data_IF_513975639247
#
_entry.id   IF_513975639247
#
_cell.length_a   1.000
_cell.length_b   1.000
_cell.length_c   1.000
_cell.angle_alpha   90.00
_cell.angle_beta   90.00
_cell.angle_gamma   90.00
#
_symmetry.space_group_name_H-M   'P 1'
#
loop_
_entity.id
_entity.type
_entity.pdbx_description
1 polymer ?
#
# COMPACT_ATOMS: atom_id res chain seq x y z
N UNK A 1 22.38 -8.77 -22.53
CA UNK A 1 22.15 -8.90 -20.66
C UNK A 1 21.65 -7.57 -20.32
N UNK A 2 20.88 -7.90 -19.81
CA UNK A 2 19.70 -7.37 -19.12
C UNK A 2 19.85 -6.48 -17.64
N UNK A 3 21.05 -6.22 -17.25
CA UNK A 3 21.92 -6.00 -15.85
C UNK A 3 20.66 -5.86 -14.54
N UNK A 4 19.52 -5.15 -14.89
CA UNK A 4 18.42 -4.99 -13.92
C UNK A 4 17.70 -5.98 -13.49
N UNK A 5 17.20 -6.82 -15.28
CA UNK A 5 16.46 -8.13 -15.27
C UNK A 5 17.24 -9.29 -14.07
N UNK A 6 18.58 -9.21 -14.78
CA UNK A 6 19.46 -10.37 -13.89
C UNK A 6 19.03 -10.28 -12.28
N UNK A 7 19.44 -8.80 -11.64
CA UNK A 7 19.71 -8.21 -10.57
C UNK A 7 17.63 -8.34 -9.70
N UNK A 8 17.18 -8.41 -10.57
CA UNK A 8 15.64 -8.22 -10.44
C UNK A 8 15.07 -9.83 -9.76
N UNK A 9 15.25 -10.69 -10.33
CA UNK A 9 15.17 -11.88 -10.62
C UNK A 9 15.79 -12.72 -9.27
N UNK A 10 17.15 -12.48 -9.57
CA UNK A 10 18.26 -12.43 -7.71
C UNK A 10 16.97 -12.53 -6.96
N UNK A 11 16.98 -11.04 -6.48
CA UNK A 11 16.20 -10.43 -5.53
C UNK A 11 14.78 -10.48 -5.40
N UNK A 12 13.62 -11.26 -6.59
CA UNK A 12 12.74 -11.90 -6.52
C UNK A 12 12.95 -14.14 -5.52
N UNK A 13 14.01 -14.41 -5.67
CA UNK A 13 14.27 -15.43 -5.89
C UNK A 13 14.94 -15.43 -4.23
N UNK A 14 15.57 -14.94 -3.55
CA UNK A 14 15.75 -14.36 -2.54
C UNK A 14 14.76 -14.23 -1.46
N UNK A 15 13.63 -12.75 -1.62
CA UNK A 15 12.89 -12.85 -1.40
C UNK A 15 11.54 -13.08 -1.26
N UNK A 16 10.75 -14.74 -2.02
CA UNK A 16 10.55 -15.73 -2.48
C UNK A 16 10.86 -16.73 -1.99
N UNK A 17 11.70 -17.27 -1.25
CA UNK A 17 12.50 -18.39 -0.83
C UNK A 17 12.47 -17.75 0.89
N UNK A 18 12.58 -16.61 1.22
CA UNK A 18 12.60 -16.21 2.48
C UNK A 18 11.68 -16.02 3.05
N UNK A 19 10.34 -15.61 2.63
CA UNK A 19 9.55 -15.34 3.10
C UNK A 19 8.19 -16.55 3.13
N UNK A 20 8.35 -17.71 2.23
CA UNK A 20 7.92 -18.84 1.81
C UNK A 20 8.85 -20.25 3.10
N UNK A 21 9.96 -20.25 2.80
CA UNK A 21 11.06 -20.84 3.86
C UNK A 21 11.16 -20.89 4.58
N UNK A 22 12.25 -20.08 4.24
CA UNK A 22 13.41 -19.85 5.96
C UNK A 22 12.55 -18.92 7.01
N UNK A 23 11.28 -18.25 6.64
CA UNK A 23 10.33 -17.91 7.72
C UNK A 23 9.26 -18.99 8.46
N UNK A 24 9.21 -19.64 7.65
CA UNK A 24 8.35 -21.10 8.28
C UNK A 24 9.39 -21.97 9.38
N UNK A 25 10.74 -22.21 8.90
CA UNK A 25 11.99 -23.07 9.09
C UNK A 25 11.90 -22.17 10.68
N UNK A 26 12.40 -20.72 10.33
CA UNK A 26 12.76 -20.29 11.80
C UNK A 26 11.57 -20.46 13.31
N UNK A 27 10.31 -20.24 12.86
CA UNK A 27 9.15 -19.98 13.50
C UNK A 27 8.24 -21.60 13.74
N UNK A 28 8.83 -22.11 12.93
CA UNK A 28 7.78 -23.74 13.23
C UNK A 28 7.91 -24.66 14.11
N UNK A 29 7.64 -25.44 14.99
CA UNK A 29 7.88 -26.38 15.49
C UNK A 29 7.66 -27.79 15.40
N UNK A 30 8.45 -28.67 14.28
CA UNK A 30 7.67 -29.77 13.67
C UNK A 30 7.11 -30.97 14.48
N UNK A 31 7.88 -30.87 16.21
CA UNK A 31 7.21 -31.76 16.97
C UNK A 31 5.91 -31.50 17.14
N UNK A 32 5.42 -30.29 17.22
CA UNK A 32 3.86 -30.06 17.78
C UNK A 32 3.65 -29.47 16.74
N UNK A 33 3.87 -29.44 15.37
CA UNK A 33 3.39 -29.04 14.36
C UNK A 33 2.11 -27.78 14.30
N UNK A 34 2.90 -26.91 15.19
CA UNK A 34 2.54 -25.44 15.05
C UNK A 34 3.49 -24.28 14.88
N UNK A 35 3.29 -23.09 14.59
CA UNK A 35 4.08 -22.26 14.79
C UNK A 35 4.66 -21.61 15.95
N UNK A 36 5.76 -21.33 16.27
CA UNK A 36 6.49 -20.71 17.65
C UNK A 36 6.43 -19.19 17.90
N UNK A 37 5.83 -18.48 18.36
CA UNK A 37 6.19 -16.71 18.29
C UNK A 37 5.08 -16.57 17.01
N UNK A 38 3.70 -16.45 16.75
CA UNK A 38 2.89 -15.88 15.65
C UNK A 38 3.38 -14.78 15.63
N UNK A 39 3.59 -13.69 16.66
CA UNK A 39 3.72 -12.34 16.27
C UNK A 39 5.17 -11.95 15.11
N UNK A 40 6.51 -12.70 16.25
CA UNK A 40 7.57 -12.78 15.39
C UNK A 40 7.75 -13.38 14.35
N UNK A 41 6.84 -14.33 14.15
CA UNK A 41 6.70 -14.90 12.36
C UNK A 41 5.87 -13.71 11.57
N UNK A 42 5.00 -12.61 12.24
CA UNK A 42 4.45 -11.99 10.78
C UNK A 42 5.07 -11.02 11.07
N UNK A 43 6.43 -10.22 11.86
CA UNK A 43 7.24 -9.15 11.82
C UNK A 43 8.54 -9.35 11.17
N UNK A 44 8.98 -10.59 11.43
CA UNK A 44 10.15 -11.15 10.51
C UNK A 44 9.61 -10.90 8.75
N UNK A 45 8.57 -11.60 8.14
CA UNK A 45 7.75 -11.54 6.96
C UNK A 45 7.30 -10.16 6.51
N UNK A 46 7.42 -9.11 7.48
CA UNK A 46 7.32 -7.77 7.69
C UNK A 46 8.58 -7.15 6.66
N UNK A 47 9.54 -7.41 7.51
CA UNK A 47 10.54 -7.29 7.45
C UNK A 47 11.39 -7.35 6.04
N UNK A 48 10.99 -8.61 5.54
CA UNK A 48 11.58 -9.51 4.53
C UNK A 48 10.64 -8.33 3.40
N UNK A 49 9.47 -7.99 3.26
CA UNK A 49 8.77 -7.33 2.45
C UNK A 49 9.27 -5.94 2.52
N UNK A 50 9.53 -5.18 3.24
CA UNK A 50 10.03 -3.77 3.52
C UNK A 50 11.50 -4.38 2.96
N UNK A 51 12.69 -5.06 3.41
CA UNK A 51 13.61 -5.17 2.18
C UNK A 51 13.57 -5.20 0.38
N UNK A 52 12.79 -5.95 0.40
CA UNK A 52 12.79 -6.38 -0.97
C UNK A 52 12.05 -4.90 -1.62
N UNK A 53 10.97 -4.30 -1.10
CA UNK A 53 10.06 -3.29 -1.51
C UNK A 53 11.50 -1.99 -1.69
N UNK A 54 12.61 -2.00 -0.51
CA UNK A 54 13.55 -1.07 -1.10
C UNK A 54 14.79 -1.26 -1.98
N UNK A 55 14.38 -2.17 -2.54
CA UNK A 55 15.15 -2.31 -4.07
C UNK A 55 14.74 -2.08 -5.16
N UNK A 56 13.46 -1.62 -5.21
CA UNK A 56 11.68 -1.31 -5.78
C UNK A 56 11.82 -0.11 -5.79
N UNK A 57 11.71 1.09 -4.88
CA UNK A 57 11.39 2.42 -4.68
C UNK A 57 12.10 3.46 -5.11
N UNK A 58 12.16 4.72 -5.15
CA UNK A 58 12.80 5.56 -5.49
C UNK A 58 13.68 5.80 -4.59
N UNK A 59 14.82 5.80 -4.39
CA UNK A 59 15.87 5.83 -2.92
C UNK A 59 15.25 7.24 -2.01
N UNK A 60 14.78 8.32 -2.68
CA UNK A 60 14.24 9.33 -1.68
C UNK A 60 13.42 8.96 -0.85
N UNK A 61 12.55 7.89 -0.84
CA UNK A 61 11.37 7.10 -0.15
C UNK A 61 11.87 6.49 1.05
N UNK A 62 11.81 6.12 1.99
CA UNK A 62 11.58 5.52 3.05
C UNK A 62 10.29 4.70 3.50
N UNK A 63 10.30 3.39 4.00
CA UNK A 63 9.95 2.36 4.06
C UNK A 63 9.35 1.92 6.04
N UNK A 64 8.24 1.86 6.52
CA UNK A 64 8.41 1.95 7.96
C UNK A 64 7.19 0.96 8.15
N UNK A 65 6.73 1.16 9.01
CA UNK A 65 5.24 0.68 10.22
C UNK A 65 4.70 1.93 10.56
N UNK A 66 3.54 2.13 10.93
CA UNK A 66 2.79 2.67 11.70
C UNK A 66 1.79 3.18 11.63
N UNK A 67 0.81 4.15 11.77
CA UNK A 67 -0.31 4.89 11.49
C UNK A 67 -0.49 6.11 10.57
N UNK A 68 -1.22 6.52 9.54
CA UNK A 68 -1.51 7.49 9.06
C UNK A 68 -2.28 8.40 9.89
N UNK A 69 -2.14 9.76 9.99
CA UNK A 69 -3.01 10.81 10.04
C UNK A 69 -3.07 11.82 9.41
N UNK A 70 -4.53 12.27 9.24
CA UNK A 70 -4.74 13.82 9.20
C UNK A 70 -5.24 14.36 10.16
N UNK A 71 -5.94 15.63 9.90
CA UNK A 71 -6.33 16.84 10.91
C UNK A 71 -7.19 16.14 11.94
N UNK A 72 -7.92 15.15 11.78
CA UNK A 72 -9.20 14.63 12.18
C UNK A 72 -9.36 13.63 12.60
N UNK A 73 -8.24 12.57 12.27
CA UNK A 73 -8.25 10.70 12.06
C UNK A 73 -6.92 10.55 11.75
N UNK A 74 -7.04 9.25 12.70
CA UNK A 74 -5.94 8.47 12.37
C UNK A 74 -6.26 6.90 11.68
N UNK A 75 -5.30 6.50 10.74
CA UNK A 75 -5.67 4.96 10.55
C UNK A 75 -5.68 3.98 11.34
N UNK A 76 -5.92 2.78 11.07
CA UNK A 76 -5.21 1.62 11.72
C UNK A 76 -4.03 1.41 11.32
N UNK A 77 -3.23 1.04 12.34
CA UNK A 77 -2.04 0.37 12.04
C UNK A 77 -1.72 -0.35 10.72
N UNK A 78 -1.00 0.40 9.86
CA UNK A 78 -0.14 -0.06 8.75
C UNK A 78 1.06 -1.41 8.30
N UNK A 79 1.13 -2.58 8.20
CA UNK A 79 2.53 -2.95 8.05
C UNK A 79 3.36 -2.66 7.53
N UNK A 80 3.12 -1.71 6.44
CA UNK A 80 4.30 -0.92 5.70
C UNK A 80 3.70 0.53 5.44
N UNK A 81 4.28 1.40 5.57
CA UNK A 81 4.13 2.76 4.51
C UNK A 81 5.56 3.19 4.17
N UNK A 82 5.30 3.80 2.65
CA UNK A 82 6.12 3.94 1.88
C UNK A 82 5.88 5.89 2.00
N UNK A 83 6.85 6.75 2.13
CA UNK A 83 6.74 7.80 2.82
C UNK A 83 8.21 8.73 1.91
N UNK A 84 7.87 9.92 1.71
CA UNK A 84 9.35 11.14 1.44
C UNK A 84 9.76 11.71 3.48
N UNK A 85 10.69 11.17 3.15
CA UNK A 85 11.90 11.50 4.34
C UNK A 85 12.06 12.66 4.75
N UNK A 86 12.42 13.33 3.44
CA UNK A 86 12.45 14.68 3.24
C UNK A 86 11.36 15.77 4.10
N UNK A 87 10.08 15.65 3.17
CA UNK A 87 9.47 16.09 3.83
C UNK A 87 8.33 15.72 5.21
N UNK A 88 8.83 14.71 5.70
CA UNK A 88 7.79 14.27 7.25
C UNK A 88 8.75 14.26 7.79
N UNK A 89 7.96 14.82 9.02
CA UNK A 89 8.77 14.94 10.52
C UNK A 89 9.07 13.63 10.70
N UNK A 90 9.73 13.55 12.05
CA UNK A 90 9.68 12.69 13.42
C UNK A 90 8.54 12.65 14.03
N UNK A 91 7.28 12.59 13.99
CA UNK A 91 6.36 11.82 14.60
C UNK A 91 6.13 10.72 15.45
N UNK A 92 6.74 10.62 16.93
CA UNK A 92 6.84 9.65 17.52
C UNK A 92 6.43 9.51 19.00
N UNK A 93 5.40 8.64 19.38
CA UNK A 93 5.05 8.37 20.91
C UNK A 93 6.17 7.97 21.89
N UNK A 94 6.07 7.92 23.19
CA UNK A 94 6.78 7.11 24.21
C UNK A 94 6.87 5.70 23.60
N UNK A 95 6.31 5.11 23.02
CA UNK A 95 6.06 3.69 22.97
C UNK A 95 7.00 3.33 21.25
N UNK A 96 7.23 4.34 20.79
CA UNK A 96 8.25 4.28 19.60
C UNK A 96 7.35 4.41 18.31
N UNK A 97 5.55 4.48 18.51
CA UNK A 97 4.67 4.10 17.62
C UNK A 97 5.16 5.42 16.94
N UNK A 98 5.36 5.47 15.14
CA UNK A 98 5.17 6.13 14.13
C UNK A 98 4.52 6.59 13.78
N UNK A 99 4.26 7.86 13.48
CA UNK A 99 2.47 8.74 12.87
C UNK A 99 3.15 9.65 11.66
N UNK A 100 2.67 9.03 10.72
CA UNK A 100 3.18 9.73 9.46
C UNK A 100 1.49 10.99 9.06
N UNK A 101 1.88 11.94 8.15
CA UNK A 101 1.11 12.85 7.90
C UNK A 101 0.96 12.14 6.65
N UNK A 102 -0.64 12.57 6.13
CA UNK A 102 -1.24 11.66 4.94
C UNK A 102 -0.44 12.22 4.12
N UNK A 103 -0.18 13.55 3.91
CA UNK A 103 0.63 14.32 2.88
C UNK A 103 1.74 13.80 2.50
N UNK A 104 2.55 13.23 3.32
CA UNK A 104 3.92 12.84 2.87
C UNK A 104 3.68 11.24 2.46
N UNK A 105 2.69 10.78 2.98
CA UNK A 105 2.62 8.99 2.63
C UNK A 105 2.37 9.03 0.68
N UNK A 106 3.49 8.44 0.42
CA UNK A 106 2.98 7.53 -1.00
C UNK A 106 2.13 6.52 -1.36
N UNK A 107 2.14 5.10 -0.56
CA UNK A 107 1.89 3.96 -0.26
C UNK A 107 1.54 3.18 0.86
N UNK A 108 0.88 2.36 1.10
CA UNK A 108 0.65 1.84 2.16
C UNK A 108 0.01 0.11 1.94
N UNK A 109 0.73 -0.48 2.60
CA UNK A 109 1.06 -2.48 2.27
C UNK A 109 0.46 -2.74 3.36
N UNK A 110 -0.42 -3.86 3.50
CA UNK A 110 -0.37 -5.16 4.28
C UNK A 110 0.55 -6.22 4.04
N UNK A 111 0.52 -6.96 5.26
CA UNK A 111 1.71 -8.29 4.81
C UNK A 111 1.15 -9.42 5.19
N UNK A 112 0.58 -10.43 5.11
CA UNK A 112 -0.40 -11.19 5.59
C UNK A 112 0.32 -12.96 5.42
N UNK A 113 0.30 -13.48 6.06
CA UNK A 113 0.33 -14.92 6.05
C UNK A 113 -0.55 -16.10 4.29
N UNK A 114 -1.14 -16.68 5.05
CA UNK A 114 -2.35 -17.61 4.19
C UNK A 114 -3.39 -16.80 4.40
N UNK A 115 -4.49 -16.25 3.29
CA UNK A 115 -5.42 -15.42 3.67
C UNK A 115 -6.98 -16.40 3.12
N UNK A 116 -7.80 -16.95 4.10
CA UNK A 116 -9.06 -17.18 4.27
C UNK A 116 -9.65 -15.77 3.00
N UNK A 117 -10.67 -16.43 2.17
CA UNK A 117 -11.91 -15.36 1.77
C UNK A 117 -12.26 -14.02 2.60
N UNK A 118 -13.18 -14.40 4.27
CA UNK A 118 -13.11 -13.53 4.80
C UNK A 118 -12.33 -12.77 5.39
N UNK A 119 -10.85 -13.04 5.85
CA UNK A 119 -9.63 -12.46 6.28
C UNK A 119 -9.28 -11.35 4.81
N UNK A 120 -8.96 -11.96 3.78
CA UNK A 120 -8.70 -11.15 2.33
C UNK A 120 -9.81 -9.86 1.89
N UNK A 121 -11.32 -10.24 2.06
CA UNK A 121 -12.09 -9.17 2.42
C UNK A 121 -11.92 -8.55 3.75
N UNK A 122 -11.79 -8.34 4.37
CA UNK A 122 -11.33 -7.50 5.27
C UNK A 122 -10.00 -6.60 5.45
N UNK A 123 -8.79 -6.82 4.78
CA UNK A 123 -8.03 -6.66 4.82
C UNK A 123 -8.50 -5.79 3.67
N UNK A 124 -8.71 -5.98 2.28
CA UNK A 124 -8.61 -4.72 1.13
C UNK A 124 -9.60 -4.07 1.57
N UNK A 125 -10.66 -4.40 2.47
CA UNK A 125 -11.34 -3.00 2.93
C UNK A 125 -10.57 -2.00 3.94
N UNK A 126 -9.49 -2.55 4.80
CA UNK A 126 -9.06 -2.17 5.21
C UNK A 126 -7.62 -0.88 4.88
N UNK A 127 -7.62 -1.37 3.24
CA UNK A 127 -6.87 -0.57 3.05
C UNK A 127 -7.18 0.35 2.40
N UNK A 128 -8.32 0.61 1.89
CA UNK A 128 -9.29 1.27 1.06
C UNK A 128 -9.77 2.45 2.07
N UNK A 129 -10.21 2.06 3.60
CA UNK A 129 -10.26 2.66 4.52
C UNK A 129 -9.13 3.35 4.96
N UNK A 130 -7.91 3.47 5.02
CA UNK A 130 -6.70 3.93 5.33
C UNK A 130 -6.27 4.82 4.09
N UNK A 131 -6.81 4.71 3.04
CA UNK A 131 -6.57 5.08 1.73
C UNK A 131 -6.99 6.16 2.08
N UNK A 132 -8.61 6.69 2.02
CA UNK A 132 -9.36 7.49 2.33
C UNK A 132 -8.92 8.68 3.14
N UNK A 133 -8.16 9.03 3.67
CA UNK A 133 -7.94 9.72 4.96
C UNK A 133 -7.15 11.22 3.52
N UNK A 134 -6.12 10.41 2.87
CA UNK A 134 -5.57 11.19 1.94
C UNK A 134 -6.87 12.24 1.33
N UNK A 135 -8.17 11.93 1.10
CA UNK A 135 -9.37 12.85 0.65
C UNK A 135 -9.40 13.77 1.35
N UNK A 136 -9.27 13.96 2.83
CA UNK A 136 -9.38 15.03 3.94
C UNK A 136 -8.53 16.00 4.01
N UNK A 137 -7.44 16.32 2.87
CA UNK A 137 -6.79 17.57 3.00
C UNK A 137 -6.99 18.86 2.74
N UNK A 138 -6.62 19.63 3.98
CA UNK A 138 -7.65 20.63 3.58
C UNK A 138 -6.68 21.59 2.42
N UNK A 139 -5.66 22.01 2.81
CA UNK A 139 -4.58 23.08 2.35
C UNK A 139 -4.03 22.50 1.65
N UNK A 140 -3.26 21.46 0.34
CA UNK A 140 -2.59 20.98 -0.34
C UNK A 140 -1.72 21.96 -1.06
N UNK A 141 -0.81 21.30 -0.57
CA UNK A 141 0.33 22.11 -1.40
C UNK A 141 1.30 21.60 -1.84
N UNK A 142 1.92 21.27 -3.06
CA UNK A 142 2.34 20.15 -3.92
C UNK A 142 4.33 21.12 -3.64
N UNK A 143 4.84 19.59 -3.20
CA UNK A 143 6.44 19.30 -3.25
C UNK A 143 6.59 18.62 -4.26
N UNK A 144 5.98 17.85 -5.05
CA UNK A 144 6.10 16.97 -5.85
C UNK A 144 4.64 16.19 -6.51
N UNK A 145 4.72 17.02 -7.72
CA UNK A 145 3.32 16.40 -8.42
C UNK A 145 3.95 15.60 -9.88
N UNK A 146 2.80 14.63 -10.50
CA UNK A 146 3.32 14.12 -11.85
C UNK A 146 2.69 14.95 -12.94
N UNK A 147 1.47 15.46 -12.75
CA UNK A 147 0.98 16.25 -13.80
C UNK A 147 1.43 18.31 -14.04
N UNK A 148 2.39 18.11 -15.17
CA UNK A 148 3.47 19.79 -15.58
C UNK A 148 1.79 20.93 -15.56
N UNK A 149 0.36 20.32 -15.88
CA UNK A 149 -0.55 21.48 -16.18
C UNK A 149 -0.45 22.60 -14.82
N UNK A 150 -0.55 23.74 -15.07
CA UNK A 150 -0.56 25.00 -14.15
C UNK A 150 -1.61 25.06 -13.36
N UNK A 151 -2.94 24.40 -14.17
CA UNK A 151 -4.20 24.36 -13.31
C UNK A 151 -4.58 23.42 -12.98
N UNK A 152 -3.45 22.07 -12.38
CA UNK A 152 -3.62 21.31 -11.60
C UNK A 152 -4.14 20.95 -10.43
N UNK A 153 -5.36 21.00 -9.61
CA UNK A 153 -5.81 20.86 -8.42
C UNK A 153 -5.64 19.33 -7.92
N UNK A 154 -5.28 19.13 -6.73
CA UNK A 154 -5.29 18.34 -6.04
C UNK A 154 -6.24 17.73 -5.39
N UNK A 155 -6.98 16.67 -6.72
CA UNK A 155 -8.02 15.18 -6.65
C UNK A 155 -7.84 14.34 -6.59
N UNK A 156 -7.52 13.89 -5.24
CA UNK A 156 -7.20 11.90 -5.01
C UNK A 156 -8.77 11.26 -6.02
N UNK A 157 -9.80 11.76 -5.87
CA UNK A 157 -11.25 11.13 -6.46
C UNK A 157 -11.11 10.77 -7.95
N UNK A 158 -10.04 12.16 -8.56
CA UNK A 158 -10.22 12.16 -10.15
C UNK A 158 -8.86 11.55 -10.80
N UNK A 159 -7.65 11.97 -9.93
CA UNK A 159 -6.07 12.10 -10.07
C UNK A 159 -5.54 10.62 -9.39
N UNK A 160 -5.14 9.70 -10.01
CA UNK A 160 -5.18 8.45 -9.49
C UNK A 160 -3.85 7.94 -8.66
N UNK A 161 -2.91 9.50 -9.21
CA UNK A 161 -1.99 9.85 -8.14
C UNK A 161 -1.55 10.63 -7.02
N UNK A 162 -2.73 11.21 -6.86
CA UNK A 162 -3.00 12.54 -5.48
C UNK A 162 -3.76 11.51 -4.73
N UNK A 163 -3.66 10.15 -4.84
CA UNK A 163 -4.43 8.99 -3.78
C UNK A 163 -3.22 8.65 -3.70
N UNK A 164 -3.22 7.61 -2.22
CA UNK A 164 -2.14 6.70 -1.72
C UNK A 164 -2.36 5.62 -2.78
N UNK A 165 -1.61 5.03 -3.15
CA UNK A 165 -0.93 3.47 -3.75
C UNK A 165 -1.10 2.39 -2.51
N UNK A 166 -1.93 1.48 -2.65
CA UNK A 166 -2.20 0.73 -1.45
C UNK A 166 -1.97 -0.85 -2.32
N UNK A 167 -1.27 -1.78 -1.61
CA UNK A 167 -0.80 -2.93 -1.79
C UNK A 167 -0.67 -4.26 -1.04
N UNK A 168 -1.57 -5.28 -1.10
CA UNK A 168 -1.34 -6.72 -0.41
C UNK A 168 -0.18 -7.11 -0.74
N UNK A 169 0.58 -7.85 0.12
CA UNK A 169 1.99 -9.01 -0.19
C UNK A 169 0.99 -10.14 1.29
N UNK A 170 0.97 -11.41 0.00
CA UNK A 170 0.56 -12.49 1.08
C UNK A 170 1.44 -13.96 0.43
N UNK A 171 1.33 -15.20 1.19
CA UNK A 171 1.53 -16.22 1.06
C UNK A 171 1.11 -16.45 0.10
N UNK A 172 -0.16 -16.71 0.21
CA UNK A 172 -1.21 -17.48 -0.67
C UNK A 172 -2.87 -17.14 -0.48
N UNK A 173 -3.68 -17.03 -1.66
CA UNK A 173 -4.98 -16.98 -1.33
C UNK A 173 -5.57 -18.36 -1.26
N UNK A 174 -6.05 -18.80 0.38
CA UNK A 174 -6.28 -20.31 0.59
C UNK A 174 -8.33 -19.75 0.52
N UNK A 175 -8.48 -19.59 -0.91
CA UNK A 175 -9.67 -19.98 -1.09
C UNK A 175 -9.87 -20.49 -2.75
N UNK A 176 -11.16 -20.31 -3.07
CA UNK A 176 -11.34 -20.54 -4.56
C UNK A 176 -11.40 -19.44 -5.14
N UNK A 177 -10.13 -19.39 -6.31
CA UNK A 177 -9.32 -17.86 -6.90
C UNK A 177 -9.86 -17.86 -8.51
N UNK A 178 -10.29 -18.85 -9.33
CA UNK A 178 -10.62 -18.98 -10.26
C UNK A 178 -11.35 -18.11 -11.13
N UNK A 179 -12.51 -17.59 -10.51
CA UNK A 179 -12.98 -16.41 -10.89
C UNK A 179 -12.98 -15.04 -10.28
N UNK A 180 -11.79 -14.86 -9.29
CA UNK A 180 -11.53 -13.60 -8.39
C UNK A 180 -11.55 -12.23 -9.25
N UNK A 181 -11.15 -12.48 -10.39
CA UNK A 181 -11.43 -11.15 -11.22
C UNK A 181 -12.75 -10.33 -11.64
N UNK A 182 -13.85 -11.35 -11.67
CA UNK A 182 -14.95 -11.41 -11.38
C UNK A 182 -15.36 -11.00 -10.46
N UNK A 183 -15.68 -11.83 -9.16
CA UNK A 183 -16.27 -11.67 -7.83
C UNK A 183 -15.43 -10.30 -7.16
N UNK A 184 -13.77 -10.12 -6.65
CA UNK A 184 -13.71 -9.08 -6.36
C UNK A 184 -14.37 -7.53 -5.78
N UNK A 185 -14.98 -7.08 -7.04
CA UNK A 185 -16.08 -5.87 -7.28
C UNK A 185 -17.29 -5.91 -6.02
N UNK A 186 -17.77 -7.56 -5.38
CA UNK A 186 -18.28 -7.56 -4.74
C UNK A 186 -17.76 -7.53 -3.20
N UNK A 187 -16.70 -8.12 -3.33
CA UNK A 187 -16.10 -7.90 -1.72
C UNK A 187 -15.83 -6.21 -1.45
N UNK A 188 -15.87 -5.53 -2.01
CA UNK A 188 -16.04 -3.83 -1.11
C UNK A 188 -17.22 -3.67 -0.48
N UNK A 189 -17.21 -3.21 -0.07
CA UNK A 189 -18.51 -2.74 0.91
C UNK A 189 -19.05 -1.22 0.76
N UNK A 190 -18.62 -0.35 1.51
CA UNK A 190 -19.00 1.27 1.23
C UNK A 190 -17.96 2.10 1.24
N UNK A 191 -16.96 1.21 0.04
CA UNK A 191 -15.66 1.91 -0.89
C UNK A 191 -15.97 2.17 -2.29
N UNK A 192 -15.87 3.61 -2.30
CA UNK A 192 -15.74 3.95 -3.83
C UNK A 192 -14.73 3.68 -4.53
N UNK A 193 -14.84 3.34 -6.09
CA UNK A 193 -13.97 2.84 -6.28
C UNK A 193 -12.61 3.09 -6.65
N UNK A 194 -12.37 4.32 -6.58
CA UNK A 194 -10.90 5.07 -6.61
C UNK A 194 -10.46 4.36 -5.20
N UNK A 195 -11.29 4.17 -4.53
CA UNK A 195 -10.35 4.07 -2.76
C UNK A 195 -9.84 2.58 -2.77
N UNK A 196 -10.42 1.59 -3.87
CA UNK A 196 -10.46 -0.09 -3.92
C UNK A 196 -8.72 0.26 -3.73
N UNK A 197 -8.17 -1.41 -3.64
CA UNK A 197 -6.27 -2.01 -4.02
C UNK A 197 -6.14 -1.22 -4.91
N UNK A 198 -5.04 -0.93 -4.88
CA UNK A 198 -4.06 -0.41 -6.39
C UNK A 198 -3.70 -2.50 -6.95
N UNK A 199 -2.70 -2.66 -5.96
CA UNK A 199 -2.14 -4.74 -6.47
C UNK A 199 -2.01 -5.04 -5.01
N UNK A 200 -2.61 -6.62 -5.96
CA UNK A 200 -2.37 -7.71 -4.91
C UNK A 200 -1.38 -8.62 -5.11
N UNK A 201 -0.42 -8.65 -4.62
CA UNK A 201 0.38 -9.95 -4.53
C UNK A 201 0.13 -11.48 -3.87
N UNK A 202 -0.24 -12.43 -4.57
CA UNK A 202 0.22 -13.81 -3.88
C UNK A 202 1.13 -14.19 -4.26
N UNK A 203 2.35 -14.75 -3.59
CA UNK A 203 3.67 -14.65 -3.71
C UNK A 203 3.54 -16.09 -4.51
N UNK A 204 2.68 -17.34 -3.85
CA UNK A 204 2.13 -18.37 -4.40
C UNK A 204 1.55 -18.43 -5.82
N UNK A 205 0.61 -17.78 -6.02
CA UNK A 205 -1.02 -18.31 -6.62
C UNK A 205 -1.20 -16.50 -7.75
N UNK A 206 -0.45 -15.80 -7.74
CA UNK A 206 -0.30 -14.65 -9.21
C UNK A 206 -0.53 -13.26 -8.52
N UNK A 207 -0.61 -12.00 -9.28
CA UNK A 207 -1.12 -10.71 -8.69
C UNK A 207 -2.38 -10.48 -9.46
N UNK A 208 -3.03 -9.98 -8.75
CA UNK A 208 -4.20 -8.79 -8.78
C UNK A 208 -4.09 -7.74 -9.43
N UNK A 209 -4.74 -7.34 -10.54
CA UNK A 209 -4.45 -5.88 -10.87
C UNK A 209 -5.99 -5.53 -11.71
N UNK A 210 -5.38 -4.11 -12.81
CA UNK A 210 -6.96 -3.77 -13.37
C UNK A 210 -6.06 -3.81 -15.37
N UNK A 211 -7.08 -3.89 -15.83
CA UNK A 211 -6.75 -3.92 -17.69
C UNK A 211 -7.46 -2.82 -17.80
N UNK A 212 -6.97 -1.63 -18.60
CA UNK A 212 -7.99 -0.94 -19.78
C UNK A 212 -8.73 -1.63 -21.16
N UNK A 213 -9.70 -0.43 -21.91
CA UNK A 213 -10.27 -0.97 -22.86
C UNK A 213 -9.27 -1.56 -23.98
N UNK A 214 -8.04 -1.36 -23.79
CA UNK A 214 -6.56 -1.89 -24.66
C UNK A 214 -6.62 -3.38 -24.33
N UNK A 215 -6.94 -3.65 -23.28
CA UNK A 215 -5.95 -4.50 -22.73
C UNK A 215 -4.59 -4.39 -21.95
N UNK A 216 -4.26 -2.97 -21.66
CA UNK A 216 -2.96 -2.89 -20.74
C UNK A 216 -3.26 -2.73 -19.72
N UNK A 217 -2.53 -3.41 -19.05
CA UNK A 217 -2.25 -3.62 -17.17
C UNK A 217 -2.14 -2.27 -16.57
N UNK A 218 -2.65 -2.07 -15.90
CA UNK A 218 -3.19 -0.75 -14.65
C UNK A 218 -3.05 -1.36 -13.59
N UNK A 219 -2.25 -0.66 -12.46
CA UNK A 219 -2.16 -0.61 -11.01
C UNK A 219 -3.40 0.28 -10.10
N UNK A 220 -3.88 0.60 -10.94
CA UNK A 220 -4.93 1.61 -10.46
C UNK A 220 -6.29 1.68 -10.95
N UNK A 221 -7.50 1.44 -9.89
CA UNK A 221 -9.01 1.49 -9.94
C UNK A 221 -9.60 3.03 -10.83
N UNK A 222 -9.25 3.08 -12.44
CA UNK A 222 -9.31 4.43 -12.94
C UNK A 222 -11.06 3.79 -13.89
N UNK A 223 -11.28 5.16 -14.28
CA UNK A 223 -12.58 5.39 -14.71
C UNK A 223 -12.18 5.38 -16.46
N UNK A 224 -12.49 5.16 -17.17
CA UNK A 224 -11.94 5.15 -18.52
C UNK A 224 -12.80 6.51 -18.78
N UNK A 225 -12.25 6.85 -20.31
CA UNK A 225 -12.98 8.53 -21.18
C UNK A 225 -14.04 7.85 -20.97
N UNK A 226 -14.72 7.37 -21.08
CA UNK A 226 -16.40 7.23 -21.37
C UNK A 226 -17.53 7.04 -20.04
N UNK A 227 -16.62 7.16 -18.80
CA UNK A 227 -17.28 6.36 -17.60
C UNK A 227 -17.16 5.39 -17.24
N UNK A 228 -16.82 4.49 -18.19
CA UNK A 228 -16.82 2.98 -17.52
C UNK A 228 -15.69 2.75 -16.66
N UNK A 229 -15.70 2.10 -15.42
CA UNK A 229 -14.50 1.06 -14.58
C UNK A 229 -14.08 0.34 -15.25
N UNK A 230 -12.61 0.29 -15.21
CA UNK A 230 -12.05 -0.57 -15.84
C UNK A 230 -11.68 -2.55 -14.71
N UNK A 231 -11.76 -2.74 -15.33
CA UNK A 231 -11.85 -4.46 -15.24
C UNK A 231 -10.56 -4.64 -14.53
N UNK A 232 -10.93 -6.13 -13.42
CA UNK A 232 -9.73 -6.20 -12.98
C UNK A 232 -9.37 -7.62 -13.47
N UNK A 233 -8.17 -8.20 -13.49
CA UNK A 233 -7.06 -9.24 -13.69
C UNK A 233 -6.47 -9.75 -13.07
N UNK A 234 -6.36 -11.49 -13.16
CA UNK A 234 -5.95 -11.97 -12.34
C UNK A 234 -4.33 -12.48 -12.73
N UNK A 235 -3.37 -12.57 -13.23
CA UNK A 235 -2.64 -12.95 -13.63
C UNK A 235 -1.99 -14.06 -12.83
N UNK A 236 -2.27 -15.51 -13.37
CA UNK A 236 -1.80 -16.65 -12.14
C UNK A 236 -0.27 -16.80 -12.38
N UNK A 237 0.70 -17.08 -11.13
CA UNK A 237 1.75 -17.77 -11.28
C UNK A 237 2.21 -18.81 -11.80
N UNK A 238 3.05 -18.24 -12.72
CA UNK A 238 3.71 -19.05 -13.86
C UNK A 238 5.37 -19.40 -12.80
N UNK A 239 5.62 -20.95 -12.15
CA UNK A 239 6.17 -20.88 -11.36
C UNK A 239 7.39 -20.70 -11.59
N UNK A 240 7.98 -21.29 -12.85
CA UNK A 240 9.47 -20.97 -13.51
C UNK A 240 9.71 -19.75 -13.80
N UNK A 241 8.80 -19.10 -14.13
CA UNK A 241 8.76 -17.48 -14.94
C UNK A 241 8.99 -16.42 -13.60
N UNK A 242 7.93 -16.75 -12.56
CA UNK A 242 7.59 -15.60 -11.42
C UNK A 242 7.17 -14.27 -11.88
N UNK A 243 6.47 -14.55 -13.20
CA UNK A 243 6.42 -13.28 -14.35
C UNK A 243 5.51 -12.30 -13.09
N UNK A 244 4.39 -12.44 -12.25
CA UNK A 244 3.75 -12.16 -11.26
C UNK A 244 4.08 -10.59 -10.38
N UNK A 245 5.27 -11.85 -10.04
CA UNK A 245 5.89 -11.35 -8.77
C UNK A 245 6.91 -9.36 -9.47
N UNK A 246 7.76 -9.83 -11.13
CA UNK A 246 8.31 -9.30 -11.84
C UNK A 246 7.08 -7.88 -12.27
N UNK A 247 5.80 -8.62 -12.39
CA UNK A 247 4.90 -6.88 -12.59
C UNK A 247 4.33 -6.31 -10.95
N UNK A 248 4.43 -7.54 -10.15
CA UNK A 248 4.35 -6.66 -9.08
C UNK A 248 5.42 -5.48 -8.34
N UNK A 249 6.36 -5.78 -8.86
CA UNK A 249 8.16 -4.91 -8.53
C UNK A 249 7.68 -3.63 -9.51
N UNK A 250 7.46 -3.70 -10.67
CA UNK A 250 7.20 -2.50 -11.65
C UNK A 250 6.04 -1.78 -11.33
N UNK A 251 4.98 -2.37 -11.05
CA UNK A 251 3.60 -1.28 -10.62
C UNK A 251 4.08 -0.50 -9.16
N UNK A 252 4.98 -1.30 -8.80
CA UNK A 252 5.52 -0.54 -7.41
C UNK A 252 6.74 0.78 -7.24
N UNK A 253 7.02 0.09 -8.42
CA UNK A 253 7.95 1.36 -8.43
C UNK A 253 7.26 2.55 -9.52
N UNK A 254 5.90 2.05 -10.56
CA UNK A 254 5.80 2.98 -10.77
C UNK A 254 4.41 3.63 -10.14
N UNK A 255 3.98 3.19 -9.29
CA UNK A 255 2.98 3.45 -8.17
C UNK A 255 3.55 4.82 -7.26
N UNK A 256 4.97 4.09 -6.36
CA UNK A 256 5.60 5.29 -5.58
C UNK A 256 6.06 6.38 -6.38
N UNK A 257 6.78 6.21 -7.82
CA UNK A 257 7.56 7.77 -8.30
C UNK A 257 6.26 8.52 -8.97
N UNK A 258 5.36 7.82 -9.09
CA UNK A 258 4.05 8.85 -9.69
C UNK A 258 3.41 8.95 -8.49
N UNK A 259 3.73 9.28 -7.40
CA UNK A 259 2.69 9.45 -6.20
C UNK A 259 2.84 11.25 -6.04
N UNK A 260 1.65 11.91 -5.81
CA UNK A 260 1.83 13.07 -5.11
C UNK A 260 2.40 13.41 -3.72
N UNK A 261 3.37 14.30 -3.63
CA UNK A 261 3.92 14.46 -2.07
C UNK A 261 3.46 16.30 -2.07
N UNK A 262 2.35 16.25 -0.64
CA UNK A 262 2.41 17.53 -0.47
C UNK A 262 3.28 18.09 1.32
N UNK A 263 2.83 19.47 1.17
CA UNK A 263 3.45 19.89 2.33
C UNK A 263 2.97 19.84 3.51
N UNK A 264 3.19 19.08 4.52
CA UNK A 264 2.23 19.01 5.74
C UNK A 264 1.87 20.10 6.64
N UNK A 265 1.20 21.16 6.25
CA UNK A 265 0.26 22.31 6.66
C UNK A 265 0.40 21.82 8.62
N UNK A 266 1.58 21.76 8.96
CA UNK A 266 1.40 21.70 10.38
C UNK A 266 0.42 22.87 11.35
N UNK A 267 0.13 24.06 10.92
CA UNK A 267 -0.87 24.46 11.47
C UNK A 267 -2.88 24.16 11.52
N UNK A 268 -2.54 23.17 10.10
CA UNK A 268 -3.73 22.75 10.12
C UNK A 268 -4.06 21.26 11.36
N UNK A 269 -2.90 20.93 11.64
CA UNK A 269 -2.84 20.02 12.56
C UNK A 269 -2.48 20.39 14.59
N UNK A 270 -2.50 21.91 14.75
CA UNK A 270 -2.56 22.29 15.80
C UNK A 270 -3.23 23.43 15.95
N UNK A 271 -4.23 23.41 16.89
CA UNK A 271 -5.37 24.67 16.93
C UNK A 271 -4.40 25.88 17.47
N UNK A 272 -3.32 26.51 16.69
CA UNK A 272 -2.99 27.46 17.26
C UNK A 272 -4.11 28.92 17.88
N UNK A 273 -5.23 28.95 17.65
CA UNK A 273 -6.62 29.40 17.35
C UNK A 273 -7.53 29.51 18.78
N UNK A 274 -7.14 28.36 19.49
CA UNK A 274 -7.76 28.59 20.50
C UNK A 274 -7.75 29.29 21.37
N UNK A 275 -8.75 30.43 21.12
CA UNK A 275 -9.19 31.87 21.88
C UNK A 275 -9.24 31.34 23.26
N UNK A 276 -8.48 32.19 24.01
CA UNK A 276 -8.71 31.76 26.11
C UNK A 276 -10.29 32.82 25.84
N UNK A 277 -11.07 31.54 25.80
CA UNK A 277 -12.39 32.37 26.65
C UNK A 277 -12.19 32.70 28.20
N UNK A 278 -11.36 33.36 28.62
CA UNK A 278 -11.42 34.30 29.82
C UNK A 278 -12.34 34.79 30.21
N UNK A 279 -13.66 33.94 30.57
CA UNK A 279 -14.45 34.72 31.34
C UNK A 279 -14.55 35.82 32.27
N UNK A 280 -15.27 36.63 31.87
CA UNK A 280 -15.18 38.01 32.26
C UNK A 280 -15.55 37.68 33.92
N UNK A 281 -14.93 37.50 34.85
CA UNK A 281 -15.40 37.55 36.52
C UNK A 281 -15.99 38.78 36.29
N UNK A 282 -16.89 39.33 36.29
CA UNK A 282 -17.72 40.51 37.34
C UNK A 282 -19.35 39.79 38.02
#
# INVERSE_FOLDING_TARGET
>A
MKIYETLLKEKIEFFRDSFINVSKQMFWDDEKNKLIHPGEYGTYREFICKDFLKFLVPRRLKIDQGFIINTDKISTQCDIIIYDANATPLIENNERQKFFPVETVCAIGEVKSKLSKKKFIETINKLAKNKRLGEHIKNPVFIKQESKNIDYEFNPKEHPYDNIFSFLICEKLDFDIKNIEKEISSYYKSNEYYQRHNIILSIKDGVLLYYDKEGNDKAYPIVGEKGEQIKNRFYYSKKEEQTHIMKFAYYIFQGTSAASILYPQFDDYININSKKDSKDEK
#
